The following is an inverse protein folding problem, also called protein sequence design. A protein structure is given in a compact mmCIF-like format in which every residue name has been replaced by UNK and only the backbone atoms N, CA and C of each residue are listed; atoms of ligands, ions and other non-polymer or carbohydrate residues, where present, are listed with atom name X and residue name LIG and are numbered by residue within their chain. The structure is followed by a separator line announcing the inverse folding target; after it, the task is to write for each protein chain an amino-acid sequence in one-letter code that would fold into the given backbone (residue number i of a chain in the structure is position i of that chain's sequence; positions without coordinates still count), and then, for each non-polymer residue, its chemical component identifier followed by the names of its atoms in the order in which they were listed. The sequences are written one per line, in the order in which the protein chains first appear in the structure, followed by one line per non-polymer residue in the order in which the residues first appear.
data_IF_529112886115
#
_entry.id   IF_529112886115
#
_cell.length_a   1.000
_cell.length_b   1.000
_cell.length_c   1.000
_cell.angle_alpha   90.00
_cell.angle_beta   90.00
_cell.angle_gamma   90.00
#
_symmetry.space_group_name_H-M   'P 1'
#
loop_
_entity.id
_entity.type
_entity.pdbx_description
1 polymer ?
#
# COMPACT_ATOMS: atom_id res chain seq x y z
N UNK A 1 -47.97 -2.08 -25.32
CA UNK A 1 -47.23 -3.52 -25.26
C UNK A 1 -46.27 -3.48 -25.44
N UNK A 2 -45.75 -2.55 -26.56
CA UNK A 2 -44.16 -1.89 -26.76
C UNK A 2 -43.30 -1.40 -25.73
N UNK A 3 -44.37 -0.09 -25.03
CA UNK A 3 -43.10 0.69 -23.87
C UNK A 3 -43.23 -0.32 -22.82
N UNK A 4 -43.36 -1.30 -22.45
CA UNK A 4 -43.41 -1.76 -21.27
C UNK A 4 -41.86 -3.12 -21.71
N UNK A 5 -41.68 -3.15 -22.49
CA UNK A 5 -40.54 -3.83 -23.10
C UNK A 5 -39.33 -2.77 -23.66
N UNK A 6 -39.48 -1.55 -23.94
CA UNK A 6 -38.74 -0.50 -23.73
C UNK A 6 -38.23 -0.26 -22.86
N UNK A 7 -39.32 0.09 -21.54
CA UNK A 7 -38.93 0.86 -19.97
C UNK A 7 -38.37 -1.00 -19.71
N UNK A 8 -38.56 -2.30 -19.68
CA UNK A 8 -37.70 -3.13 -19.28
C UNK A 8 -36.11 -3.17 -19.87
N UNK A 9 -36.31 -2.94 -21.06
CA UNK A 9 -35.09 -3.11 -21.48
C UNK A 9 -33.94 -1.70 -20.93
N UNK A 10 -34.81 -0.68 -20.88
CA UNK A 10 -33.88 0.68 -20.60
C UNK A 10 -33.60 0.32 -18.30
N UNK A 11 -34.20 0.06 -17.87
CA UNK A 11 -34.34 -1.01 -16.79
C UNK A 11 -33.41 -1.94 -16.75
N UNK A 12 -32.87 -2.82 -17.29
CA UNK A 12 -32.04 -3.52 -17.34
C UNK A 12 -30.97 -3.42 -18.11
N UNK A 13 -30.71 -2.36 -19.01
CA UNK A 13 -29.37 -1.38 -19.23
C UNK A 13 -28.63 -0.81 -17.63
N UNK A 14 -29.65 0.23 -17.17
CA UNK A 14 -29.69 0.85 -16.36
C UNK A 14 -29.19 -0.01 -14.90
N UNK A 15 -29.95 -0.81 -15.10
CA UNK A 15 -29.32 -1.96 -13.98
C UNK A 15 -27.65 -2.07 -13.97
N UNK A 16 -27.33 -2.68 -15.25
CA UNK A 16 -26.14 -2.94 -15.39
C UNK A 16 -25.19 -1.76 -15.75
N UNK A 17 -25.14 -0.73 -15.82
CA UNK A 17 -24.93 0.42 -15.45
C UNK A 17 -24.19 0.51 -14.13
N UNK A 18 -25.07 0.61 -13.10
CA UNK A 18 -25.21 0.85 -11.95
C UNK A 18 -24.34 -0.30 -11.08
N UNK A 19 -24.42 -1.54 -11.63
CA UNK A 19 -23.86 -2.46 -11.30
C UNK A 19 -22.52 -2.74 -11.50
N UNK A 20 -22.13 -2.15 -12.65
CA UNK A 20 -21.01 -1.94 -13.37
C UNK A 20 -20.19 -1.21 -12.59
N UNK A 21 -20.83 0.20 -12.33
CA UNK A 21 -20.56 0.92 -11.53
C UNK A 21 -20.00 0.83 -10.30
N UNK A 22 -20.67 0.46 -9.70
CA UNK A 22 -20.52 -0.10 -7.93
C UNK A 22 -19.42 -1.31 -7.92
N UNK A 23 -19.07 -1.59 -8.55
CA UNK A 23 -17.88 -2.61 -8.97
C UNK A 23 -16.68 -1.62 -9.33
N UNK A 24 -16.88 -1.14 -10.29
CA UNK A 24 -15.78 -0.59 -10.89
C UNK A 24 -15.53 0.91 -10.03
N UNK A 25 -16.04 1.39 -9.44
CA UNK A 25 -15.59 2.65 -8.90
C UNK A 25 -15.35 2.52 -7.35
N UNK A 26 -15.54 1.52 -6.93
CA UNK A 26 -14.73 0.73 -5.69
C UNK A 26 -13.10 0.64 -5.65
N UNK A 27 -12.31 0.10 -7.01
CA UNK A 27 -11.29 0.19 -6.96
C UNK A 27 -10.64 1.47 -6.94
N UNK A 28 -10.53 1.96 -5.58
CA UNK A 28 -9.43 3.00 -5.58
C UNK A 28 -7.93 2.62 -6.26
N UNK A 29 -7.84 3.75 -7.60
CA UNK A 29 -6.73 3.77 -7.54
C UNK A 29 -5.58 4.35 -7.56
N UNK A 30 -5.04 3.83 -6.50
CA UNK A 30 -3.85 4.60 -5.90
C UNK A 30 -4.10 3.25 -4.65
N UNK A 31 -2.92 2.71 -4.13
CA UNK A 31 -0.90 3.07 -4.16
C UNK A 31 -0.94 2.04 -4.95
N UNK A 32 0.05 1.51 -5.92
CA UNK A 32 0.86 0.96 -6.39
C UNK A 32 2.01 1.48 -5.15
N UNK A 33 1.89 0.60 -4.28
CA UNK A 33 2.91 1.01 -2.71
C UNK A 33 4.30 0.92 -4.01
N UNK A 34 4.55 1.75 -4.04
CA UNK A 34 6.39 2.07 -4.24
C UNK A 34 7.27 1.08 -3.95
N UNK A 35 7.42 0.12 -4.62
CA UNK A 35 8.62 -0.81 -4.00
C UNK A 35 9.22 -0.09 -3.15
N UNK A 36 9.15 -0.04 -1.71
CA UNK A 36 10.29 0.47 -0.48
C UNK A 36 11.51 0.04 -0.85
N UNK A 37 12.24 1.20 -1.45
CA UNK A 37 13.54 0.64 -2.02
C UNK A 37 14.16 0.11 -1.10
N UNK A 38 14.66 -1.19 -1.18
CA UNK A 38 15.41 -2.04 -0.21
C UNK A 38 16.30 -1.64 0.84
N UNK A 39 15.48 -1.52 2.04
CA UNK A 39 16.10 -0.45 2.92
C UNK A 39 16.64 -1.45 3.27
N UNK A 40 18.42 -1.46 2.93
CA UNK A 40 19.23 -1.91 3.59
C UNK A 40 19.29 -2.13 5.13
N UNK A 41 18.90 -3.17 5.21
CA UNK A 41 18.60 -3.40 6.83
C UNK A 41 19.69 -2.88 7.74
N UNK A 42 19.45 -2.12 8.67
CA UNK A 42 20.69 -1.63 9.45
C UNK A 42 21.87 -2.99 10.14
N UNK A 43 22.86 -3.16 9.37
CA UNK A 43 23.29 -4.37 9.88
C UNK A 43 23.49 -3.53 11.63
N UNK A 44 24.03 -4.82 11.99
CA UNK A 44 24.30 -4.51 13.29
C UNK A 44 25.09 -3.42 14.12
N UNK A 45 25.01 -1.92 13.80
CA UNK A 45 25.76 -1.08 14.49
C UNK A 45 26.15 -1.03 16.14
N UNK A 46 26.45 -2.51 16.46
CA UNK A 46 26.06 -2.68 17.60
C UNK A 46 27.34 -3.46 18.66
N UNK A 47 28.11 -3.54 17.21
CA UNK A 47 29.33 -4.59 17.66
C UNK A 47 31.08 -3.88 17.38
N UNK A 48 30.91 -2.54 17.21
CA UNK A 48 32.09 -1.74 17.12
C UNK A 48 31.98 -0.66 17.83
N UNK A 49 31.67 -0.67 19.15
CA UNK A 49 31.96 0.59 20.43
C UNK A 49 33.49 0.63 19.84
N UNK A 50 34.73 1.28 19.95
CA UNK A 50 35.92 0.99 19.95
C UNK A 50 36.10 0.65 21.90
N UNK A 51 36.82 0.51 21.85
CA UNK A 51 37.49 0.14 23.30
C UNK A 51 37.70 0.91 24.10
N UNK A 52 37.18 1.13 25.56
CA UNK A 52 38.06 2.53 26.11
C UNK A 52 39.51 2.46 26.33
N UNK A 53 40.23 3.32 26.06
CA UNK A 53 41.35 4.50 26.20
C UNK A 53 41.72 3.47 27.41
N UNK A 54 43.26 2.58 27.53
CA UNK A 54 43.46 1.75 28.52
C UNK A 54 44.42 3.15 29.01
N UNK A 55 44.31 3.77 30.20
CA UNK A 55 44.59 5.04 30.97
C UNK A 55 45.07 3.67 31.93
N UNK A 56 46.22 3.27 31.97
CA UNK A 56 46.99 3.16 32.83
C UNK A 56 47.46 4.24 34.06
N UNK A 57 46.73 4.41 35.45
CA UNK A 57 47.53 5.51 35.98
C UNK A 57 48.16 4.70 36.86
N UNK A 58 49.95 4.78 36.78
CA UNK A 58 50.99 4.51 37.86
C UNK A 58 50.31 5.48 39.11
N UNK A 59 51.22 4.69 40.21
CA UNK A 59 51.15 5.56 41.39
C UNK A 59 50.81 4.34 42.63
N UNK A 60 51.27 3.92 43.83
CA UNK A 60 52.70 4.01 44.21
C UNK A 60 53.32 2.55 44.67
#
# INVERSE_FOLDING_TARGET
MGLILLEALGALVLLAVIVWWTMFAGRRRGEIADPAPPEEAPAPVAASAPAPPATSPSRD
#
